data_IF_204734033750
#
_entry.id   IF_204734033750
#
_cell.length_a   1.000
_cell.length_b   1.000
_cell.length_c   1.000
_cell.angle_alpha   90.00
_cell.angle_beta   90.00
_cell.angle_gamma   90.00
#
_symmetry.space_group_name_H-M   'P 1'
#
loop_
_entity.id
_entity.type
_entity.pdbx_description
1 polymer ?
#
# COMPACT_ATOMS: atom_id res chain seq x y z
N UNK A 1 -51.51 -15.58 -39.35
CA UNK A 1 -51.17 -16.40 -38.35
C UNK A 1 -49.55 -16.02 -38.53
N UNK A 2 -48.58 -15.27 -37.54
CA UNK A 2 -47.24 -15.04 -37.94
C UNK A 2 -46.92 -14.68 -36.49
N UNK A 3 -46.02 -15.86 -36.02
CA UNK A 3 -45.41 -16.10 -34.73
C UNK A 3 -43.66 -15.55 -35.18
N UNK A 4 -43.86 -14.34 -34.25
CA UNK A 4 -42.31 -13.61 -33.98
C UNK A 4 -41.58 -14.48 -32.96
N UNK A 5 -40.24 -15.18 -33.02
CA UNK A 5 -39.55 -15.67 -32.07
C UNK A 5 -38.36 -14.56 -31.68
N UNK A 6 -38.37 -13.88 -30.80
CA UNK A 6 -37.84 -13.15 -29.99
C UNK A 6 -36.48 -14.00 -29.20
N UNK A 7 -35.59 -14.01 -29.84
CA UNK A 7 -34.54 -14.38 -29.75
C UNK A 7 -33.84 -13.67 -28.61
N UNK A 8 -33.32 -13.57 -27.21
CA UNK A 8 -32.92 -13.02 -26.34
C UNK A 8 -31.42 -13.84 -26.63
N UNK A 9 -30.97 -12.56 -26.83
CA UNK A 9 -29.01 -12.76 -27.20
C UNK A 9 -28.59 -12.40 -25.67
N UNK A 10 -28.21 -13.48 -24.75
CA UNK A 10 -28.01 -12.94 -23.25
C UNK A 10 -26.26 -12.46 -23.89
N UNK A 11 -26.14 -11.73 -23.60
CA UNK A 11 -24.66 -10.74 -23.98
C UNK A 11 -24.16 -11.26 -22.23
N UNK A 12 -23.54 -12.19 -22.06
CA UNK A 12 -22.55 -12.13 -21.14
C UNK A 12 -20.98 -11.78 -21.53
N UNK A 13 -21.66 -10.38 -21.07
CA UNK A 13 -19.87 -9.69 -21.16
C UNK A 13 -19.53 -9.87 -20.11
N UNK A 14 -18.50 -10.76 -20.30
CA UNK A 14 -17.31 -10.81 -18.96
C UNK A 14 -17.00 -9.50 -18.35
N UNK A 15 -17.43 -9.33 -17.04
CA UNK A 15 -16.80 -7.80 -16.91
C UNK A 15 -15.67 -7.96 -16.58
N UNK A 16 -14.43 -7.15 -16.61
CA UNK A 16 -13.19 -7.35 -16.26
C UNK A 16 -13.08 -7.69 -14.78
N UNK A 17 -12.54 -8.34 -14.53
CA UNK A 17 -12.30 -8.43 -13.05
C UNK A 17 -11.93 -7.04 -11.99
N UNK A 18 -13.11 -7.37 -11.00
CA UNK A 18 -12.79 -5.98 -10.49
C UNK A 18 -11.23 -5.80 -9.79
N UNK A 19 -10.20 -4.85 -9.84
CA UNK A 19 -8.85 -4.97 -9.26
C UNK A 19 -9.32 -4.05 -7.98
N UNK A 20 -8.95 -5.52 -6.81
CA UNK A 20 -9.36 -5.32 -5.58
C UNK A 20 -8.29 -4.32 -5.14
N UNK A 21 -8.16 -3.36 -4.00
CA UNK A 21 -7.57 -2.72 -3.74
C UNK A 21 -8.41 -2.58 -1.66
N UNK A 22 -7.08 -2.43 -1.17
CA UNK A 22 -7.14 -2.22 0.25
C UNK A 22 -6.07 -1.67 0.56
N UNK A 23 -6.73 -0.69 1.87
CA UNK A 23 -5.81 0.50 2.39
C UNK A 23 -5.56 -0.41 3.71
N UNK A 24 -4.51 -0.12 4.13
CA UNK A 24 -3.85 -0.72 5.79
C UNK A 24 -3.17 0.57 6.29
N UNK A 25 -3.81 0.84 7.66
CA UNK A 25 -3.72 1.59 8.67
C UNK A 25 -2.32 1.34 9.41
N UNK A 26 -1.06 1.46 9.55
CA UNK A 26 0.19 1.06 10.16
C UNK A 26 -0.13 1.38 11.96
N UNK A 27 -0.29 0.63 12.43
CA UNK A 27 -0.05 0.81 14.41
C UNK A 27 1.15 1.08 14.86
N UNK A 28 1.56 1.52 15.98
CA UNK A 28 2.84 2.13 15.89
C UNK A 28 3.14 0.62 17.55
N UNK A 29 4.54 0.03 16.79
CA UNK A 29 4.86 -0.76 17.44
C UNK A 29 5.72 -0.87 18.72
N UNK A 30 6.04 0.81 19.44
CA UNK A 30 6.56 0.93 20.46
C UNK A 30 6.12 1.00 21.68
N UNK A 31 7.25 -0.35 22.77
CA UNK A 31 6.08 -0.19 23.77
C UNK A 31 6.80 -0.04 25.02
N UNK A 32 7.51 1.71 24.76
CA UNK A 32 7.62 2.56 25.43
C UNK A 32 6.33 3.44 26.74
N UNK A 33 6.13 3.73 27.58
CA UNK A 33 5.68 4.82 28.18
C UNK A 33 6.37 6.28 27.38
N UNK A 34 4.93 6.70 27.20
CA UNK A 34 5.57 8.43 26.67
C UNK A 34 6.09 8.83 25.41
N UNK A 35 5.60 7.73 24.46
CA UNK A 35 6.02 7.82 23.01
C UNK A 35 4.77 8.14 22.14
N UNK A 36 4.06 9.09 22.80
CA UNK A 36 2.13 8.95 22.34
C UNK A 36 2.55 10.09 20.97
N UNK A 37 3.18 10.94 20.97
CA UNK A 37 3.45 12.14 20.01
C UNK A 37 3.85 11.68 18.70
N UNK A 38 5.00 11.18 18.79
CA UNK A 38 5.69 10.07 17.33
C UNK A 38 4.61 8.88 16.71
N UNK A 39 3.88 8.41 17.52
CA UNK A 39 3.05 7.54 17.20
C UNK A 39 1.97 7.73 16.50
N UNK A 40 1.52 8.72 17.19
CA UNK A 40 0.13 9.47 16.55
C UNK A 40 0.58 10.09 15.62
N UNK A 41 1.68 10.53 15.51
CA UNK A 41 2.06 11.21 14.13
C UNK A 41 2.16 10.48 12.82
N UNK A 42 2.86 9.31 13.11
CA UNK A 42 2.92 8.49 12.02
C UNK A 42 1.87 7.41 11.73
N UNK A 43 0.67 7.09 12.87
CA UNK A 43 -0.12 6.66 12.10
C UNK A 43 -0.91 7.70 11.55
N UNK A 44 -1.09 8.66 11.83
CA UNK A 44 -2.16 9.64 11.36
C UNK A 44 -1.57 9.88 9.80
N UNK A 45 -0.07 9.82 9.50
CA UNK A 45 0.52 10.02 7.96
C UNK A 45 0.72 8.97 7.22
N UNK A 46 0.76 7.60 7.39
CA UNK A 46 1.56 6.86 7.06
C UNK A 46 0.62 5.74 6.57
N UNK A 47 0.67 5.58 5.21
CA UNK A 47 -0.67 4.85 4.29
C UNK A 47 -0.09 3.44 3.37
N UNK A 48 -0.58 2.51 3.75
CA UNK A 48 -0.47 1.44 2.67
C UNK A 48 -1.17 0.52 1.77
N UNK A 49 -1.22 1.21 0.87
CA UNK A 49 -2.68 0.55 -0.29
C UNK A 49 -1.73 -0.99 -1.07
N UNK A 50 -2.77 -1.55 -0.67
CA UNK A 50 -2.47 -3.06 -1.32
C UNK A 50 -3.25 -3.31 -2.42
N UNK A 51 -3.05 -3.35 -4.34
CA UNK A 51 -3.80 -3.75 -4.87
C UNK A 51 -3.35 -4.73 -5.73
N UNK A 52 -4.38 -5.56 -6.42
CA UNK A 52 -3.60 -6.48 -7.19
C UNK A 52 -3.51 -5.83 -8.69
N UNK A 53 -2.43 -6.01 -9.55
CA UNK A 53 -1.94 -5.00 -10.57
C UNK A 53 -2.12 -5.71 -12.06
N UNK A 54 -1.83 -7.20 -11.57
CA UNK A 54 -2.23 -8.20 -12.71
C UNK A 54 -2.68 -9.62 -12.17
N UNK A 55 -3.11 -10.12 -12.90
CA UNK A 55 -3.59 -12.06 -11.80
C UNK A 55 -2.83 -12.63 -11.15
N UNK A 56 -1.39 -12.15 -11.58
CA UNK A 56 -0.11 -12.96 -10.22
C UNK A 56 0.61 -11.66 -9.84
N UNK A 57 0.31 -10.96 -9.79
CA UNK A 57 0.69 -9.70 -9.06
C UNK A 57 0.16 -9.00 -8.08
N UNK A 58 1.07 -8.23 -7.25
CA UNK A 58 0.44 -7.58 -6.52
C UNK A 58 1.19 -6.41 -5.96
N UNK A 59 0.80 -5.23 -6.03
CA UNK A 59 1.15 -4.07 -5.70
C UNK A 59 0.79 -3.07 -3.81
N UNK A 60 2.29 -2.92 -3.66
CA UNK A 60 1.96 -2.26 -2.52
C UNK A 60 2.65 -1.00 -2.42
N UNK A 61 1.71 0.29 -2.12
CA UNK A 61 2.02 1.19 -2.53
C UNK A 61 1.82 1.99 -0.93
N UNK A 62 3.57 2.20 -1.00
CA UNK A 62 3.28 3.01 0.51
C UNK A 62 3.35 4.80 0.28
N UNK A 63 2.86 5.09 1.37
CA UNK A 63 2.94 6.79 1.14
C UNK A 63 3.02 7.31 2.39
N UNK A 64 3.41 8.76 2.74
CA UNK A 64 3.70 9.55 3.74
C UNK A 64 2.26 11.05 3.72
N UNK A 65 1.14 10.77 3.87
CA UNK A 65 0.28 12.18 3.25
C UNK A 65 0.05 12.83 4.29
N UNK A 66 1.42 13.03 5.01
CA UNK A 66 0.99 13.80 6.46
C UNK A 66 1.09 15.33 6.23
N UNK A 67 1.27 16.07 7.14
CA UNK A 67 2.00 17.64 7.61
C UNK A 67 3.11 17.81 8.21
N UNK A 68 3.96 16.31 8.69
CA UNK A 68 4.75 15.78 9.97
C UNK A 68 5.93 16.13 8.48
N UNK A 69 6.34 17.64 7.92
CA UNK A 69 7.70 17.31 7.05
C UNK A 69 8.86 17.00 7.17
N UNK A 70 9.26 17.09 8.33
CA UNK A 70 10.33 16.19 8.93
C UNK A 70 10.52 14.67 8.82
N UNK A 71 8.88 14.17 8.96
CA UNK A 71 9.01 12.74 9.33
C UNK A 71 9.06 12.22 7.54
N UNK A 72 10.25 10.74 7.92
CA UNK A 72 10.75 10.29 6.51
C UNK A 72 10.46 8.79 6.66
N UNK A 73 10.12 8.12 5.62
CA UNK A 73 9.98 6.46 6.15
C UNK A 73 11.23 6.12 5.18
N UNK A 74 12.43 5.75 5.48
CA UNK A 74 13.55 5.19 5.23
C UNK A 74 13.47 3.43 5.11
N UNK A 75 12.66 3.12 5.46
CA UNK A 75 12.77 1.42 5.47
C UNK A 75 11.55 0.41 5.68
N UNK A 76 11.13 -0.47 4.53
CA UNK A 76 10.00 -1.14 4.27
C UNK A 76 10.28 -2.61 4.75
N UNK A 77 9.85 -3.16 5.51
CA UNK A 77 9.68 -4.65 5.61
C UNK A 77 8.50 -5.84 5.36
N UNK A 78 8.94 -7.00 4.65
CA UNK A 78 7.64 -8.10 5.01
C UNK A 78 7.77 -9.35 5.41
N UNK A 79 6.84 -9.45 6.33
CA UNK A 79 7.34 -10.71 7.30
C UNK A 79 5.78 -12.00 6.91
N UNK A 80 6.76 -12.54 6.63
CA UNK A 80 5.51 -14.05 6.17
C UNK A 80 6.45 -14.91 4.88
N UNK A 81 6.35 -16.03 4.82
CA UNK A 81 7.22 -16.56 3.72
C UNK A 81 5.64 -17.15 3.16
N UNK A 82 5.92 -17.51 1.77
CA UNK A 82 5.47 -18.43 0.83
C UNK A 82 3.92 -17.48 0.19
N UNK A 83 4.27 -16.29 0.41
CA UNK A 83 3.06 -15.62 0.09
C UNK A 83 3.47 -14.91 -1.50
N UNK A 84 4.95 -14.84 -1.57
CA UNK A 84 5.37 -14.57 -2.79
C UNK A 84 6.43 -15.35 -3.60
N UNK A 85 6.41 -15.61 -4.86
CA UNK A 85 6.73 -15.67 -5.78
C UNK A 85 8.29 -15.22 -6.15
N UNK A 86 8.33 -13.90 -6.14
CA UNK A 86 9.32 -13.07 -6.10
C UNK A 86 9.21 -11.31 -6.23
N UNK A 87 10.57 -10.71 -6.43
CA UNK A 87 9.92 -9.58 -6.66
C UNK A 87 10.40 -8.91 -8.31
N UNK A 88 9.02 -8.09 -8.46
CA UNK A 88 8.91 -7.67 -9.67
C UNK A 88 9.24 -6.79 -10.62
N UNK A 89 9.77 -5.53 -9.21
CA UNK A 89 9.45 -3.85 -9.17
C UNK A 89 9.87 -3.58 -8.11
N UNK A 90 10.22 -2.32 -8.28
CA UNK A 90 9.83 -0.77 -7.29
C UNK A 90 10.07 0.31 -8.29
N UNK A 91 8.75 0.73 -8.09
CA UNK A 91 8.38 2.03 -9.10
C UNK A 91 8.54 3.17 -7.67
N UNK A 92 9.90 3.83 -8.22
CA UNK A 92 9.56 5.59 -7.20
C UNK A 92 8.98 6.11 -7.79
N UNK A 93 7.92 6.23 -7.70
CA UNK A 93 6.56 7.10 -8.32
C UNK A 93 6.90 8.85 -8.24
N UNK A 94 7.01 9.33 -6.98
CA UNK A 94 7.31 10.48 -7.02
C UNK A 94 8.68 11.21 -5.72
N UNK A 95 9.45 9.66 -5.72
CA UNK A 95 10.17 10.22 -4.82
C UNK A 95 11.42 10.65 -5.46
N UNK A 96 11.32 11.87 -5.45
CA UNK A 96 11.84 12.70 -6.54
C UNK A 96 14.28 12.56 -6.24
N UNK A 97 14.65 11.95 -5.16
CA UNK A 97 15.55 11.91 -4.24
C UNK A 97 16.04 10.72 -3.86
N UNK A 98 15.61 9.51 -3.77
CA UNK A 98 16.11 8.28 -3.25
C UNK A 98 15.83 7.11 -4.01
N UNK A 99 16.54 6.46 -4.19
CA UNK A 99 16.39 5.08 -4.45
C UNK A 99 16.18 4.08 -3.30
N UNK A 100 15.28 3.05 -3.62
CA UNK A 100 14.74 1.90 -2.80
C UNK A 100 15.39 0.45 -3.19
N UNK A 101 16.27 0.08 -2.75
CA UNK A 101 16.59 -1.28 -2.96
C UNK A 101 16.20 -2.30 -2.09
N UNK A 102 16.16 -3.63 -2.48
CA UNK A 102 16.11 -4.30 -1.49
C UNK A 102 17.27 -5.17 -0.42
N UNK A 103 17.09 -5.36 0.13
CA UNK A 103 18.54 -5.81 1.01
C UNK A 103 19.21 -4.75 2.29
N UNK A 104 18.92 -3.35 1.83
CA UNK A 104 19.34 -2.04 2.41
C UNK A 104 18.91 -1.56 3.96
N UNK A 105 17.88 -2.21 3.87
CA UNK A 105 17.54 -1.72 5.35
C UNK A 105 17.98 -2.76 6.92
N UNK A 106 18.19 -1.93 7.31
CA UNK A 106 18.95 -2.35 8.54
C UNK A 106 17.84 -2.40 10.00
N UNK A 107 17.08 -3.41 10.10
CA UNK A 107 16.03 -3.24 11.33
C UNK A 107 16.75 -2.91 12.35
N UNK A 108 18.07 -3.01 13.08
CA UNK A 108 18.73 -3.05 14.39
C UNK A 108 17.88 -3.59 15.55
N UNK A 109 17.51 -3.06 16.56
CA UNK A 109 16.72 -3.50 17.66
C UNK A 109 15.67 -2.75 17.38
N UNK A 110 14.67 -2.18 16.24
CA UNK A 110 14.07 -1.65 15.91
C UNK A 110 12.90 -2.95 15.16
N UNK A 111 13.17 -4.03 15.42
CA UNK A 111 12.44 -5.19 14.55
C UNK A 111 10.99 -5.61 16.23
N UNK A 112 9.84 -4.84 15.47
CA UNK A 112 9.24 -5.31 16.11
C UNK A 112 8.16 -6.71 15.67
N UNK A 113 8.66 -7.46 14.91
CA UNK A 113 8.24 -8.56 14.87
C UNK A 113 9.38 -9.55 15.17
N UNK A 114 8.46 -10.87 15.98
CA UNK A 114 9.36 -11.62 16.87
C UNK A 114 10.10 -12.75 15.77
N UNK A 115 9.89 -12.30 14.44
CA UNK A 115 10.23 -13.01 13.33
C UNK A 115 11.33 -12.48 12.42
N UNK A 116 12.00 -12.84 11.46
CA UNK A 116 13.00 -12.64 10.46
C UNK A 116 11.90 -11.72 9.38
N UNK A 117 12.51 -10.94 8.59
CA UNK A 117 11.67 -10.51 7.31
C UNK A 117 11.89 -11.20 6.34
N UNK A 118 11.32 -11.49 5.62
CA UNK A 118 11.30 -12.08 3.88
C UNK A 118 12.24 -11.43 2.66
N UNK A 119 11.41 -10.11 3.11
CA UNK A 119 11.73 -9.15 2.11
C UNK A 119 12.15 -8.01 3.01
N UNK A 120 13.14 -6.64 2.85
CA UNK A 120 13.74 -5.82 3.04
C UNK A 120 13.73 -4.83 2.29
N UNK A 121 13.45 -3.54 2.06
CA UNK A 121 13.89 -2.36 1.49
C UNK A 121 14.37 -1.46 2.36
N UNK A 122 15.08 -0.59 1.64
CA UNK A 122 15.81 0.64 2.37
C UNK A 122 16.68 1.68 1.07
N UNK A 123 16.32 3.12 1.68
CA UNK A 123 17.42 4.05 0.68
C UNK A 123 18.79 3.35 0.42
N UNK A 124 19.29 3.80 -0.88
CA UNK A 124 20.46 3.76 -1.26
C UNK A 124 20.75 5.75 -1.37
N UNK A 125 21.99 6.22 -0.38
CA UNK A 125 22.18 7.69 -0.11
C UNK A 125 22.23 8.24 1.23
N UNK A 126 22.88 9.38 0.90
CA UNK A 126 22.84 9.99 1.73
C UNK A 126 21.80 10.15 3.04
N UNK A 127 22.12 10.01 4.62
CA UNK A 127 20.35 9.78 5.17
C UNK A 127 19.76 11.02 5.78
N UNK A 128 20.39 12.03 5.45
CA UNK A 128 20.17 13.56 5.94
C UNK A 128 18.49 13.78 5.29
N UNK A 129 18.16 13.96 3.98
CA UNK A 129 16.95 14.10 2.78
C UNK A 129 16.17 12.89 2.74
N UNK A 130 16.42 11.91 3.06
CA UNK A 130 16.18 10.61 1.93
C UNK A 130 15.19 9.70 2.46
N UNK A 131 14.06 9.56 1.83
CA UNK A 131 13.09 8.61 2.01
C UNK A 131 11.91 9.09 1.96
N UNK A 132 10.22 8.29 1.95
CA UNK A 132 9.09 8.88 1.61
C UNK A 132 8.84 10.02 2.81
N UNK A 133 9.07 11.01 2.00
CA UNK A 133 8.40 12.15 2.90
C UNK A 133 6.54 12.84 2.52
N UNK A 134 6.35 13.60 3.70
CA UNK A 134 4.99 14.39 3.30
C UNK A 134 4.67 15.28 2.07
N UNK A 135 5.95 15.81 1.71
CA UNK A 135 6.34 16.56 0.68
C UNK A 135 6.29 17.84 1.40
N UNK A 136 6.97 19.25 0.61
CA UNK A 136 6.80 20.23 0.89
C UNK A 136 5.43 21.05 -0.09
N UNK A 137 5.42 20.65 -1.14
CA UNK A 137 4.31 21.16 -1.78
C UNK A 137 3.22 20.20 -2.87
N UNK A 138 2.40 19.85 -1.88
CA UNK A 138 1.28 19.12 -2.63
C UNK A 138 1.23 17.56 -3.34
N UNK A 139 2.43 17.57 -3.37
CA UNK A 139 3.00 15.85 -3.99
C UNK A 139 2.95 15.19 -2.91
N UNK A 140 2.71 14.30 -2.08
CA UNK A 140 2.88 13.53 -1.54
C UNK A 140 3.69 12.33 -2.11
N UNK A 141 4.78 12.27 -1.47
CA UNK A 141 5.62 11.03 -1.99
C UNK A 141 5.03 9.59 -2.05
N UNK A 142 5.34 8.47 -3.06
CA UNK A 142 4.80 7.06 -2.75
C UNK A 142 5.82 6.67 -3.12
N UNK A 143 5.90 5.62 -2.79
CA UNK A 143 6.89 4.08 -3.25
C UNK A 143 6.03 3.22 -3.55
N UNK A 144 5.74 2.50 -4.74
CA UNK A 144 4.96 1.14 -5.13
C UNK A 144 6.16 -0.07 -5.06
N UNK A 145 5.74 -1.08 -4.55
CA UNK A 145 6.52 -2.19 -4.57
C UNK A 145 5.45 -3.32 -5.27
N UNK A 146 6.37 -4.29 -5.96
CA UNK A 146 5.35 -5.04 -6.95
C UNK A 146 6.55 -6.56 -6.89
N UNK A 147 5.08 -7.58 -6.65
CA UNK A 147 5.34 -8.79 -5.94
C UNK A 147 4.80 -9.83 -6.94
N UNK A 148 5.69 -11.07 -7.58
CA UNK A 148 4.66 -11.77 -8.30
C UNK A 148 3.82 -12.57 -7.14
N UNK A 149 3.03 -13.01 -7.22
CA UNK A 149 2.15 -13.59 -5.87
C UNK A 149 2.71 -15.43 -6.19
N UNK A 150 2.89 -15.84 -5.26
CA UNK A 150 2.93 -17.45 -5.12
C UNK A 150 1.47 -18.38 -4.71
N UNK A 151 0.90 -17.33 -4.32
CA UNK A 151 -1.01 -17.97 -3.91
C UNK A 151 -1.81 -16.84 -4.75
N UNK A 152 -3.38 -17.11 -4.45
CA UNK A 152 -4.39 -15.68 -5.11
C UNK A 152 -4.32 -14.63 -4.39
N UNK A 153 -4.45 -13.69 -4.96
CA UNK A 153 -4.92 -11.93 -4.12
C UNK A 153 -6.12 -12.37 -3.20
N UNK A 154 -6.56 -13.36 -3.32
CA UNK A 154 -7.61 -13.02 -1.62
C UNK A 154 -7.33 -14.12 -0.85
N UNK A 155 -5.98 -14.72 -0.89
CA UNK A 155 -5.79 -15.43 0.28
C UNK A 155 -4.58 -14.86 0.78
N UNK A 156 -4.15 -14.16 -0.16
CA UNK A 156 -2.25 -13.04 0.74
C UNK A 156 -3.33 -11.88 1.13
N UNK A 157 -4.29 -11.19 1.14
CA UNK A 157 -5.73 -10.53 1.55
C UNK A 157 -6.10 -11.31 3.17
N UNK A 158 -6.14 -12.55 3.22
CA UNK A 158 -6.41 -13.25 4.28
C UNK A 158 -5.68 -13.49 5.19
N UNK A 159 -4.17 -13.62 4.84
CA UNK A 159 -2.86 -13.52 5.36
C UNK A 159 -2.56 -11.97 6.00
N UNK A 160 -2.58 -10.86 5.40
CA UNK A 160 -2.56 -9.76 6.12
C UNK A 160 -3.62 -9.90 7.28
N UNK A 161 -4.76 -10.19 7.40
CA UNK A 161 -5.40 -10.17 8.19
C UNK A 161 -5.50 -11.06 9.62
N UNK A 162 -4.67 -12.41 9.15
CA UNK A 162 -4.56 -13.21 9.85
C UNK A 162 -3.22 -13.04 11.00
N UNK A 163 -2.17 -11.71 10.13
CA UNK A 163 -1.11 -11.55 10.98
C UNK A 163 -0.21 -12.42 10.13
N UNK A 164 -0.72 -13.60 8.87
CA UNK A 164 0.43 -14.60 8.69
C UNK A 164 1.54 -13.81 7.80
N UNK A 165 1.23 -12.63 7.24
CA UNK A 165 1.55 -11.74 6.52
C UNK A 165 1.27 -10.40 7.64
N UNK A 166 2.74 -9.59 7.22
CA UNK A 166 3.02 -8.59 8.20
C UNK A 166 3.44 -7.53 7.38
N UNK A 167 3.30 -6.30 7.12
CA UNK A 167 4.04 -4.98 6.14
C UNK A 167 4.48 -4.33 7.16
N UNK A 168 5.90 -4.10 8.03
CA UNK A 168 6.53 -3.15 8.99
C UNK A 168 7.17 -1.65 8.08
N UNK A 169 6.98 -0.70 8.54
CA UNK A 169 7.23 0.27 8.40
C UNK A 169 7.89 1.37 9.32
N UNK A 170 9.55 1.32 8.97
CA UNK A 170 10.03 2.52 10.03
C UNK A 170 10.46 4.00 9.64
N UNK A 171 9.50 4.60 10.69
CA UNK A 171 9.65 6.25 10.21
C UNK A 171 10.76 6.62 11.55
N UNK A 172 11.11 7.88 10.41
CA UNK A 172 12.31 8.42 11.51
C UNK A 172 11.68 10.19 11.93
N UNK A 173 12.66 10.64 12.64
CA UNK A 173 12.78 12.17 12.43
C UNK A 173 10.94 12.70 12.88
N UNK A 174 10.62 12.14 13.92
CA UNK A 174 9.26 12.35 14.64
C UNK A 174 9.42 13.53 15.84
N UNK A 175 8.70 14.01 16.11
CA UNK A 175 8.90 15.57 16.70
C UNK A 175 9.17 14.35 18.33
N UNK A 176 9.88 15.11 19.07
CA UNK A 176 10.22 14.93 20.10
C UNK A 176 10.31 12.98 20.43
N UNK A 177 11.08 12.36 19.14
CA UNK A 177 11.32 11.10 19.38
C UNK A 177 12.88 10.72 18.78
N UNK A 178 13.73 10.38 19.70
CA UNK A 178 15.08 9.73 19.22
C UNK A 178 15.17 8.71 18.55
N UNK A 179 15.71 8.74 17.39
CA UNK A 179 15.60 7.20 16.93
C UNK A 179 15.09 6.51 15.82
N UNK A 180 13.43 6.92 16.00
CA UNK A 180 12.51 6.76 15.13
C UNK A 180 12.06 5.45 15.74
N UNK A 181 10.39 5.17 14.90
CA UNK A 181 9.75 4.33 15.34
C UNK A 181 9.15 3.50 14.37
N UNK A 182 9.18 2.10 14.32
CA UNK A 182 8.53 1.09 13.70
C UNK A 182 6.99 1.11 14.11
N UNK A 183 6.59 0.57 12.94
CA UNK A 183 4.73 0.69 12.57
C UNK A 183 4.65 -0.41 11.84
N UNK A 184 3.50 -1.24 12.39
CA UNK A 184 3.29 -2.44 11.75
C UNK A 184 1.69 -2.53 10.96
N UNK A 185 1.45 -3.06 10.03
CA UNK A 185 -0.30 -3.58 9.90
C UNK A 185 -1.05 -4.29 11.08
N UNK A 186 -0.31 -5.39 11.75
CA UNK A 186 -0.98 -6.28 13.14
C UNK A 186 0.11 -5.37 14.69
N UNK A 187 -0.45 -5.69 15.35
CA UNK A 187 -0.25 -5.66 16.83
C UNK A 187 -0.03 -7.14 17.00
N UNK A 188 1.54 -7.30 17.37
CA UNK A 188 1.55 -9.09 17.86
C UNK A 188 1.36 -9.52 19.25
N UNK A 189 0.48 -8.52 20.09
CA UNK A 189 0.06 -8.88 21.37
C UNK A 189 -1.61 -8.42 21.07
N UNK A 190 -2.19 -9.43 20.15
CA UNK A 190 -3.89 -10.13 20.14
C UNK A 190 -4.55 -8.73 20.22
N UNK A 191 -4.24 -7.56 19.65
CA UNK A 191 -5.36 -6.75 19.40
C UNK A 191 -5.71 -6.78 18.06
N UNK A 192 -6.73 -6.59 17.42
CA UNK A 192 -7.60 -6.57 16.47
C UNK A 192 -6.94 -6.72 15.66
N UNK A 193 -7.16 -7.12 13.82
CA UNK A 193 -6.41 -7.02 12.53
C UNK A 193 -7.08 -5.24 12.26
N UNK A 194 -5.87 -4.90 11.74
CA UNK A 194 -6.49 -3.70 10.64
C UNK A 194 -7.88 -3.68 10.18
N UNK A 195 -8.42 -3.28 9.78
CA UNK A 195 -9.88 -3.34 9.68
C UNK A 195 -9.69 -3.05 7.86
N UNK A 196 -9.44 -4.11 7.17
CA UNK A 196 -8.60 -3.91 5.74
C UNK A 196 -10.04 -3.12 5.27
N UNK A 197 -10.11 -1.43 4.94
CA UNK A 197 -11.05 -0.66 4.60
C UNK A 197 -10.97 -1.14 2.68
N UNK A 198 -12.32 -1.74 2.25
CA UNK A 198 -12.22 -1.83 0.52
C UNK A 198 -12.38 -0.64 0.32
N UNK A 199 -11.16 -0.15 -0.70
CA UNK A 199 -11.28 1.18 -1.58
C UNK A 199 -13.34 1.18 -2.25
N UNK A 200 -13.98 2.43 -1.88
CA UNK A 200 -14.88 2.32 -2.34
C UNK A 200 -15.07 2.17 -4.07
N UNK A 201 -16.02 1.16 -4.23
CA UNK A 201 -15.99 1.09 -5.75
C UNK A 201 -17.09 2.45 -6.34
N UNK A 202 -17.21 3.41 -5.44
CA UNK A 202 -17.07 4.58 -6.21
C UNK A 202 -16.39 5.36 -6.86
N UNK A 203 -15.12 5.13 -6.11
CA UNK A 203 -13.67 5.54 -7.24
C UNK A 203 -13.82 4.90 -8.88
N UNK A 204 -14.16 3.91 -8.71
CA UNK A 204 -14.42 2.97 -9.86
C UNK A 204 -15.67 3.43 -10.47
N UNK A 205 -16.87 3.49 -10.17
CA UNK A 205 -18.08 4.22 -10.31
C UNK A 205 -17.69 5.76 -10.91
N UNK A 206 -17.07 6.95 -10.53
CA UNK A 206 -16.51 7.98 -10.76
C UNK A 206 -15.31 7.64 -12.17
N UNK A 207 -14.69 6.99 -12.55
CA UNK A 207 -13.82 6.81 -13.35
C UNK A 207 -14.57 6.28 -14.73
N UNK A 208 -15.62 4.82 -14.16
CA UNK A 208 -16.44 4.39 -15.91
C UNK A 208 -17.16 5.58 -16.24
N UNK A 209 -18.04 6.55 -15.28
CA UNK A 209 -18.89 7.65 -15.18
C UNK A 209 -18.05 8.43 -16.01
N UNK A 210 -16.68 9.07 -15.77
CA UNK A 210 -16.22 9.80 -16.61
C UNK A 210 -15.82 9.30 -18.24
N UNK A 211 -15.34 8.32 -18.22
CA UNK A 211 -15.09 7.32 -19.61
C UNK A 211 -16.42 7.71 -20.42
N UNK A 212 -17.67 7.16 -19.79
CA UNK A 212 -18.58 7.53 -20.28
C UNK A 212 -19.40 8.52 -20.88
N UNK A 213 -18.70 10.01 -19.85
CA UNK A 213 -19.30 10.94 -20.20
C UNK A 213 -18.40 11.69 -21.30
N UNK A 214 -16.90 11.89 -21.34
CA UNK A 214 -16.08 11.65 -22.30
C UNK A 214 -16.64 11.08 -23.95
N UNK A 215 -17.14 9.72 -23.81
CA UNK A 215 -17.59 8.98 -25.10
C UNK A 215 -18.87 9.98 -25.60
N UNK A 216 -19.57 9.63 -24.72
CA UNK A 216 -20.70 10.94 -24.78
C UNK A 216 -20.52 12.19 -25.92
N UNK A 217 -19.57 12.71 -25.15
CA UNK A 217 -19.23 14.40 -25.63
C UNK A 217 -18.67 14.16 -27.11
N UNK A 218 -17.77 13.09 -27.49
CA UNK A 218 -17.19 13.02 -28.50
C UNK A 218 -18.06 12.96 -29.80
N UNK A 219 -19.18 11.73 -29.58
CA UNK A 219 -20.29 11.65 -30.49
C UNK A 219 -20.70 13.09 -30.72
N UNK A 220 -21.21 13.39 -29.75
CA UNK A 220 -22.34 15.03 -30.27
C UNK A 220 -21.07 16.56 -30.80
N UNK A 221 -19.88 16.23 -30.73
CA UNK A 221 -19.72 17.14 -31.33
C UNK A 221 -18.69 16.59 -33.23
N UNK A 222 -18.78 15.58 -33.15
CA UNK A 222 -18.36 14.86 -34.40
C UNK A 222 -19.83 14.71 -35.86
N UNK A 223 -20.84 14.84 -35.03
CA UNK A 223 -22.22 15.15 -35.70
C UNK A 223 -22.68 16.63 -35.84
#
# INVERSE_FOLDING_TARGET
MSRLKAIIFSLLLPLPGLLQAVSLDPLCAAVRPGVDVGCAVGEAQFRIDVSQSATDEVTFTFANIGSETSVVLPHIYFFGDGFFSGLNGIESGSVGRVDFMEGLARPGTLHPAKRAPAYTFGISGPATVSGINAGTDAEHESLAIRFGLAMDYSSLLLGLESADLQVGLFGRYFPETRGGLSFLTMETDGLLPPAAIPVPGALLLFGSGLVGLAAAARRRLGA
#
